data_IF_441802531996
#
_entry.id   IF_441802531996
#
_cell.length_a   1.000
_cell.length_b   1.000
_cell.length_c   1.000
_cell.angle_alpha   90.00
_cell.angle_beta   90.00
_cell.angle_gamma   90.00
#
_symmetry.space_group_name_H-M   'P 1'
#
loop_
_entity.id
_entity.type
_entity.pdbx_description
1 polymer ?
#
# COMPACT_ATOMS: atom_id res chain seq x y z
N UNK A 1 38.97 28.41 -32.55
CA UNK A 1 38.11 28.86 -32.47
C UNK A 1 37.27 29.23 -31.10
N UNK A 2 37.62 27.72 -30.45
CA UNK A 2 36.88 27.01 -29.26
C UNK A 2 37.11 28.20 -28.15
N UNK A 3 39.08 28.05 -27.78
CA UNK A 3 39.73 29.02 -26.96
C UNK A 3 39.32 30.11 -26.97
N UNK A 4 39.14 31.03 -28.09
CA UNK A 4 38.51 32.53 -28.28
C UNK A 4 37.30 32.81 -27.83
N UNK A 5 36.59 31.91 -28.61
CA UNK A 5 34.99 31.98 -27.88
C UNK A 5 34.47 31.86 -26.11
N UNK A 6 35.60 31.01 -25.63
CA UNK A 6 35.86 31.03 -24.55
C UNK A 6 36.39 31.84 -23.58
N UNK A 7 37.43 32.89 -24.48
CA UNK A 7 38.31 33.86 -23.26
C UNK A 7 37.13 35.39 -23.66
N UNK A 8 36.08 35.36 -24.54
CA UNK A 8 35.48 36.45 -25.05
C UNK A 8 34.74 36.26 -23.76
N UNK A 9 33.68 34.57 -23.68
CA UNK A 9 32.98 34.51 -22.62
C UNK A 9 32.85 35.08 -21.12
N UNK A 10 33.98 34.66 -21.36
CA UNK A 10 34.79 34.85 -19.60
C UNK A 10 34.86 36.15 -19.34
N UNK A 11 35.64 37.16 -20.14
CA UNK A 11 35.85 38.39 -19.98
C UNK A 11 34.50 39.21 -20.14
N UNK A 12 33.23 38.84 -20.75
CA UNK A 12 31.91 39.36 -20.91
C UNK A 12 31.50 39.06 -19.12
N UNK A 13 31.77 37.93 -18.81
CA UNK A 13 31.23 37.59 -17.30
C UNK A 13 31.55 38.68 -16.55
N UNK A 14 32.56 38.80 -16.04
CA UNK A 14 33.56 39.60 -15.91
C UNK A 14 32.95 41.03 -15.71
N UNK A 15 33.13 41.31 -17.32
CA UNK A 15 32.67 42.95 -16.89
C UNK A 15 31.41 43.49 -16.92
N UNK A 16 30.17 42.55 -16.57
CA UNK A 16 28.64 42.62 -16.64
C UNK A 16 28.53 41.68 -15.18
N UNK A 17 29.23 41.85 -14.11
CA UNK A 17 29.00 41.10 -13.03
C UNK A 17 28.14 40.98 -12.30
N UNK A 18 27.46 41.86 -12.15
CA UNK A 18 25.89 41.92 -11.80
C UNK A 18 24.69 41.26 -12.32
N UNK A 19 25.00 41.12 -13.31
CA UNK A 19 23.70 40.35 -14.41
C UNK A 19 24.20 38.85 -14.66
N UNK A 20 25.10 38.36 -15.11
CA UNK A 20 25.84 37.64 -14.69
C UNK A 20 26.02 36.49 -13.61
N UNK A 21 25.81 37.66 -12.30
CA UNK A 21 25.13 36.87 -10.81
C UNK A 21 23.75 36.37 -11.13
N UNK A 22 22.89 37.50 -11.75
CA UNK A 22 21.87 37.03 -11.60
C UNK A 22 21.26 35.89 -12.56
N UNK A 23 21.93 35.45 -13.91
CA UNK A 23 21.61 34.70 -14.59
C UNK A 23 22.10 33.55 -13.73
N UNK A 24 23.24 33.52 -13.52
CA UNK A 24 24.12 32.10 -12.81
C UNK A 24 23.25 31.61 -11.38
N UNK A 25 22.70 32.54 -10.57
CA UNK A 25 21.44 32.49 -9.50
C UNK A 25 20.36 31.83 -10.09
N UNK A 26 20.02 32.70 -11.33
CA UNK A 26 18.46 31.88 -11.76
C UNK A 26 18.78 30.58 -12.39
N UNK A 27 19.43 30.36 -13.12
CA UNK A 27 20.13 29.05 -13.84
C UNK A 27 20.31 27.88 -12.56
N UNK A 28 20.94 28.25 -11.65
CA UNK A 28 20.96 27.23 -10.22
C UNK A 28 19.47 26.95 -9.36
N UNK A 29 19.25 28.27 -9.30
CA UNK A 29 17.53 27.74 -8.67
C UNK A 29 16.87 26.61 -9.92
N UNK A 30 17.33 27.15 -11.05
CA UNK A 30 16.34 26.43 -11.96
C UNK A 30 16.41 24.89 -11.72
N UNK A 31 18.12 24.99 -12.11
CA UNK A 31 18.62 23.00 -12.03
C UNK A 31 18.36 22.75 -10.83
N UNK A 32 18.34 23.13 -9.91
CA UNK A 32 18.01 22.77 -8.32
C UNK A 32 16.34 22.36 -8.39
N UNK A 33 15.38 22.99 -8.54
CA UNK A 33 14.06 22.59 -8.63
C UNK A 33 13.51 21.92 -9.55
N UNK A 34 14.55 21.42 -10.47
CA UNK A 34 14.47 20.68 -12.03
C UNK A 34 14.98 19.41 -11.35
N UNK A 35 16.01 19.17 -10.55
CA UNK A 35 16.54 18.10 -10.35
C UNK A 35 15.68 17.51 -9.07
N UNK A 36 15.59 17.90 -8.44
CA UNK A 36 14.47 17.73 -6.88
C UNK A 36 13.53 17.27 -7.52
N UNK A 37 12.63 17.87 -8.71
CA UNK A 37 11.54 17.22 -9.23
C UNK A 37 11.55 15.73 -10.31
N UNK A 38 12.48 15.60 -10.88
CA UNK A 38 13.14 14.49 -11.33
C UNK A 38 13.25 13.68 -9.99
N UNK A 39 13.54 13.46 -9.46
CA UNK A 39 14.39 13.25 -7.54
C UNK A 39 13.10 12.23 -7.40
N UNK A 40 12.14 13.65 -7.62
CA UNK A 40 10.75 13.09 -6.92
C UNK A 40 9.87 12.26 -7.58
N UNK A 41 10.15 12.39 -9.05
CA UNK A 41 9.25 11.59 -9.92
C UNK A 41 9.62 9.88 -9.75
N UNK A 42 11.32 9.55 -10.05
CA UNK A 42 11.53 8.56 -9.65
C UNK A 42 11.52 8.22 -8.91
N UNK A 43 11.44 9.06 -7.14
CA UNK A 43 11.71 7.94 -6.44
C UNK A 43 9.85 7.88 -5.70
N UNK A 44 8.44 8.54 -6.40
CA UNK A 44 7.12 7.63 -6.77
C UNK A 44 7.08 6.95 -7.87
N UNK A 45 7.66 6.96 -8.53
CA UNK A 45 7.66 5.66 -9.53
C UNK A 45 8.22 4.35 -8.89
N UNK A 46 9.28 4.52 -7.73
CA UNK A 46 9.95 3.46 -7.09
C UNK A 46 9.15 2.55 -6.29
N UNK A 47 7.51 3.36 -5.72
CA UNK A 47 6.94 2.70 -4.88
C UNK A 47 5.92 1.36 -5.21
N UNK A 48 6.53 0.06 -4.50
CA UNK A 48 6.21 -1.16 -4.39
C UNK A 48 7.09 -2.18 -5.85
N UNK A 49 7.93 -1.57 -6.31
CA UNK A 49 8.73 -2.17 -7.03
C UNK A 49 9.66 -3.45 -7.06
N UNK A 50 9.50 -3.40 -6.00
CA UNK A 50 10.67 -4.51 -5.21
C UNK A 50 9.86 -5.65 -5.17
N UNK A 51 8.74 -5.65 -5.55
CA UNK A 51 8.32 -7.05 -5.26
C UNK A 51 8.19 -8.25 -6.60
N UNK A 52 8.37 -9.11 -6.55
CA UNK A 52 8.04 -10.20 -7.46
C UNK A 52 6.76 -9.72 -8.27
N UNK A 53 7.17 -9.68 -9.76
CA UNK A 53 5.63 -9.74 -10.29
C UNK A 53 4.63 -8.41 -9.96
N UNK A 54 5.44 -7.94 -9.36
CA UNK A 54 4.62 -6.12 -9.09
C UNK A 54 3.56 -6.01 -10.56
N UNK A 55 4.32 -6.34 -11.91
CA UNK A 55 3.76 -5.73 -12.76
C UNK A 55 2.55 -6.39 -13.05
N UNK A 56 2.18 -7.72 -11.94
CA UNK A 56 0.31 -8.43 -12.44
C UNK A 56 -0.19 -8.07 -11.07
N UNK A 57 -0.05 -7.26 -10.51
CA UNK A 57 -0.36 -7.15 -9.13
C UNK A 57 -1.27 -6.27 -9.32
N UNK A 58 -2.69 -6.00 -9.15
CA UNK A 58 -3.70 -4.63 -9.61
C UNK A 58 -4.72 -4.79 -8.32
N UNK A 59 -4.87 -3.90 -8.02
CA UNK A 59 -5.96 -3.03 -7.26
C UNK A 59 -8.14 -3.38 -7.42
N UNK A 60 -8.44 -4.22 -7.03
CA UNK A 60 -10.19 -3.94 -7.33
C UNK A 60 -10.46 -2.68 -7.01
N UNK A 61 -11.50 -2.17 -7.81
CA UNK A 61 -11.99 -0.62 -7.89
C UNK A 61 -13.34 -1.18 -8.13
N UNK A 62 -14.44 -0.18 -7.74
CA UNK A 62 -15.77 -0.17 -8.03
C UNK A 62 -16.26 0.98 -8.01
N UNK A 63 -17.15 1.18 -8.89
CA UNK A 63 -17.70 2.73 -8.90
C UNK A 63 -19.11 2.60 -8.50
N UNK A 64 -18.91 3.81 -7.42
CA UNK A 64 -20.67 3.09 -6.57
C UNK A 64 -21.48 4.63 -6.90
N UNK A 65 -22.46 4.50 -6.96
CA UNK A 65 -23.19 5.98 -6.69
C UNK A 65 -22.80 6.61 -5.58
N UNK A 66 -23.04 5.71 -4.23
CA UNK A 66 -23.04 6.49 -2.98
C UNK A 66 -21.48 7.57 -3.40
N UNK A 67 -20.75 7.10 -4.05
CA UNK A 67 -19.46 8.32 -4.28
C UNK A 67 -19.58 9.50 -5.01
N UNK A 68 -20.89 9.69 -5.61
CA UNK A 68 -21.10 10.39 -6.93
C UNK A 68 -20.26 10.65 -8.44
N UNK A 69 -20.47 8.88 -8.48
CA UNK A 69 -19.67 8.56 -9.43
C UNK A 69 -17.93 8.80 -8.90
N UNK A 70 -17.37 9.20 -7.87
CA UNK A 70 -16.13 8.53 -7.64
C UNK A 70 -15.67 7.18 -7.34
N UNK A 71 -14.65 6.70 -8.44
CA UNK A 71 -13.75 5.54 -7.97
C UNK A 71 -13.48 5.08 -6.33
N UNK A 72 -13.61 4.17 -5.96
CA UNK A 72 -13.67 3.77 -4.68
C UNK A 72 -13.37 1.81 -4.70
N UNK A 73 -11.92 2.07 -3.49
CA UNK A 73 -11.46 0.83 -3.66
C UNK A 73 -12.11 0.15 -2.47
N UNK A 74 -13.30 0.51 -1.97
CA UNK A 74 -13.84 -0.17 -0.74
C UNK A 74 -14.58 -1.51 -1.55
N UNK A 75 -14.46 -2.66 -1.37
CA UNK A 75 -15.03 -3.37 -1.51
C UNK A 75 -15.87 -4.61 -0.53
N UNK A 76 -16.79 -5.22 -0.40
CA UNK A 76 -17.08 -6.71 0.34
C UNK A 76 -15.97 -7.55 0.17
N UNK A 77 -15.39 -8.35 1.17
CA UNK A 77 -14.61 -9.39 1.56
C UNK A 77 -14.67 -10.26 0.60
N UNK A 78 -16.13 -10.60 0.54
CA UNK A 78 -16.62 -12.22 -0.19
C UNK A 78 -16.47 -12.28 -1.60
N UNK A 79 -15.67 -10.35 -2.13
CA UNK A 79 -15.25 -10.75 -3.60
C UNK A 79 -14.29 -11.11 -3.61
N UNK A 80 -13.17 -11.20 -2.89
CA UNK A 80 -12.27 -12.11 -3.60
C UNK A 80 -12.06 -13.42 -3.70
N UNK A 81 -13.04 -14.18 -2.48
CA UNK A 81 -13.25 -15.24 -3.07
C UNK A 81 -14.01 -16.08 -4.35
N UNK A 82 -15.30 -15.21 -4.69
CA UNK A 82 -15.79 -15.14 -6.27
C UNK A 82 -14.80 -14.75 -6.84
N UNK A 83 -13.46 -13.87 -7.39
CA UNK A 83 -12.57 -13.70 -8.16
C UNK A 83 -11.77 -14.92 -8.60
N UNK A 84 -11.19 -15.40 -7.69
CA UNK A 84 -10.66 -16.43 -7.86
C UNK A 84 -11.18 -17.79 -8.21
N UNK A 85 -12.49 -18.03 -7.98
CA UNK A 85 -12.99 -19.30 -7.88
C UNK A 85 -13.71 -18.85 -9.63
N UNK A 86 -14.33 -17.93 -9.90
CA UNK A 86 -14.70 -17.69 -11.30
C UNK A 86 -14.44 -16.88 -12.15
N UNK A 87 -12.81 -16.40 -12.57
CA UNK A 87 -11.75 -15.99 -13.05
C UNK A 87 -10.90 -16.94 -12.67
N UNK A 88 -10.64 -17.69 -13.56
CA UNK A 88 -9.40 -18.53 -13.88
C UNK A 88 -7.96 -17.91 -14.17
N UNK A 89 -8.17 -16.77 -14.52
CA UNK A 89 -6.48 -15.77 -14.91
C UNK A 89 -6.39 -14.88 -13.76
N UNK A 90 -6.93 -14.95 -12.90
CA UNK A 90 -6.66 -14.51 -11.49
C UNK A 90 -5.90 -15.93 -10.44
N UNK A 91 -5.15 -15.26 -10.09
CA UNK A 91 -3.94 -16.22 -9.40
C UNK A 91 -4.34 -16.20 -8.19
N UNK A 92 -3.93 -15.51 -7.11
CA UNK A 92 -4.81 -14.68 -5.95
C UNK A 92 -5.44 -13.58 -5.55
N UNK A 93 -6.75 -13.58 -4.96
CA UNK A 93 -7.10 -12.48 -4.66
C UNK A 93 -7.08 -12.59 -2.78
N UNK A 94 -6.37 -11.03 -2.58
CA UNK A 94 -5.72 -10.73 -1.46
C UNK A 94 -6.52 -10.01 -0.71
N UNK A 95 -7.71 -9.88 0.39
CA UNK A 95 -8.21 -8.90 0.58
C UNK A 95 -7.34 -8.24 1.89
N UNK A 96 -7.63 -7.39 1.93
CA UNK A 96 -6.94 -6.34 3.93
C UNK A 96 -7.72 -5.31 3.79
N UNK A 97 -7.47 -4.84 4.99
CA UNK A 97 -7.82 -3.62 5.51
C UNK A 97 -7.06 -3.06 6.20
N UNK A 98 -6.76 -1.31 6.08
CA UNK A 98 -6.00 -0.55 6.78
C UNK A 98 -6.76 0.21 7.55
N UNK A 99 -6.30 0.13 8.65
CA UNK A 99 -7.26 1.00 9.97
C UNK A 99 -6.32 2.21 10.75
N UNK A 100 -6.42 3.70 10.52
CA UNK A 100 -5.50 4.30 11.84
C UNK A 100 -6.44 4.15 13.42
N UNK A 101 -5.69 3.61 14.20
CA UNK A 101 -6.43 3.46 15.60
C UNK A 101 -5.11 3.97 16.46
N UNK A 102 -6.04 5.00 17.49
CA UNK A 102 -5.14 4.94 18.97
C UNK A 102 -4.76 3.62 19.82
N UNK A 103 -3.74 3.44 20.02
CA UNK A 103 -3.52 2.21 20.63
C UNK A 103 -2.18 2.99 22.04
N UNK A 104 -2.41 2.05 22.87
CA UNK A 104 -1.78 2.02 24.22
C UNK A 104 -1.04 0.88 24.79
N UNK A 105 0.58 1.44 24.92
CA UNK A 105 1.81 0.47 25.25
C UNK A 105 2.05 0.87 26.18
N UNK A 106 2.58 0.16 26.95
CA UNK A 106 3.20 0.68 28.76
C UNK A 106 2.69 1.97 28.62
N UNK A 107 1.17 2.09 28.90
CA UNK A 107 0.45 3.44 29.58
C UNK A 107 0.92 4.96 28.29
N UNK A 108 1.41 4.72 27.12
CA UNK A 108 1.51 5.38 26.26
C UNK A 108 0.55 5.45 24.91
N UNK A 109 0.28 6.39 24.73
CA UNK A 109 -0.90 6.47 23.86
C UNK A 109 -0.13 7.22 22.61
N UNK A 110 -0.26 6.30 21.36
CA UNK A 110 -0.05 6.49 19.97
C UNK A 110 -0.67 6.24 18.81
N UNK A 111 -0.55 6.99 18.19
CA UNK A 111 -1.24 6.36 16.48
C UNK A 111 -0.60 5.31 15.65
N UNK A 112 -1.37 4.19 15.21
CA UNK A 112 -0.63 3.36 14.79
C UNK A 112 -1.57 2.59 13.59
N UNK A 113 -1.28 1.95 12.62
CA UNK A 113 -1.76 1.42 11.37
C UNK A 113 -1.70 0.11 11.48
N UNK A 114 -3.14 -0.49 11.72
CA UNK A 114 -3.09 -2.23 12.04
C UNK A 114 -3.65 -2.57 10.40
N UNK A 115 -3.50 -3.79 10.13
CA UNK A 115 -3.80 -4.27 9.07
C UNK A 115 -4.72 -5.57 9.18
N UNK A 116 -6.04 -5.34 8.98
CA UNK A 116 -6.69 -6.46 9.08
C UNK A 116 -6.23 -7.41 7.22
N UNK A 117 -5.73 -8.54 7.57
CA UNK A 117 -5.86 -9.02 6.86
C UNK A 117 -5.49 -10.89 6.14
N UNK A 118 -5.74 -11.43 5.46
CA UNK A 118 -5.53 -12.93 5.57
C UNK A 118 -4.19 -13.43 4.68
N UNK A 119 -3.78 -14.90 5.15
CA UNK A 119 -2.37 -15.08 4.65
C UNK A 119 -2.09 -15.21 2.86
N UNK A 120 -3.37 -14.61 2.35
CA UNK A 120 -3.16 -14.26 0.78
C UNK A 120 -2.07 -13.08 0.64
N UNK A 121 -3.24 -11.95 1.58
CA UNK A 121 -2.35 -10.80 1.61
C UNK A 121 -0.94 -10.70 1.99
N UNK A 122 -0.73 -11.79 2.98
CA UNK A 122 0.77 -11.90 3.41
C UNK A 122 2.00 -12.22 2.35
N UNK A 123 1.33 -13.52 1.93
CA UNK A 123 2.20 -13.77 0.87
C UNK A 123 2.62 -13.03 -0.16
N UNK A 124 1.36 -12.52 -0.67
CA UNK A 124 1.65 -11.57 -1.83
C UNK A 124 2.44 -9.92 -1.36
N UNK A 125 2.19 -9.77 0.12
CA UNK A 125 3.40 -8.68 0.42
C UNK A 125 4.59 -8.94 1.16
N UNK A 126 5.15 -10.63 0.76
CA UNK A 126 5.96 -11.12 0.77
C UNK A 126 6.62 -10.46 2.82
N UNK A 127 5.30 -10.84 3.59
CA UNK A 127 5.56 -10.71 5.06
C UNK A 127 6.09 -11.73 5.60
N UNK A 128 7.38 -11.87 5.97
CA UNK A 128 7.91 -12.94 7.21
C UNK A 128 8.16 -12.65 8.06
N UNK A 129 7.63 -13.59 8.99
CA UNK A 129 7.52 -14.12 10.27
C UNK A 129 8.97 -14.04 10.90
N UNK A 130 9.53 -13.43 11.47
CA UNK A 130 11.03 -13.57 12.03
C UNK A 130 11.02 -14.25 13.68
N UNK A 131 10.14 -14.01 14.38
CA UNK A 131 9.92 -14.17 15.81
C UNK A 131 9.02 -14.56 16.38
N UNK A 132 8.26 -15.58 16.78
CA UNK A 132 7.41 -15.97 17.12
C UNK A 132 6.55 -17.04 16.85
N UNK A 133 5.00 -16.92 16.53
CA UNK A 133 4.45 -18.33 15.68
C UNK A 133 2.75 -17.48 14.55
N UNK A 134 2.51 -18.29 14.43
CA UNK A 134 1.37 -17.79 13.47
C UNK A 134 0.20 -17.52 13.70
N UNK A 135 -0.05 -17.71 14.69
CA UNK A 135 -1.33 -17.86 15.72
C UNK A 135 -2.14 -16.58 15.12
N UNK A 136 -1.42 -15.11 15.30
CA UNK A 136 -2.12 -14.14 14.91
C UNK A 136 -2.83 -14.28 13.40
N UNK A 137 -2.57 -15.56 13.33
CA UNK A 137 -3.32 -15.51 11.24
C UNK A 137 -4.92 -16.56 11.72
N UNK A 138 -4.92 -17.51 12.87
CA UNK A 138 -5.82 -18.19 13.01
C UNK A 138 -7.44 -17.44 13.22
N UNK A 139 -8.18 -17.94 13.05
CA UNK A 139 -9.36 -17.53 13.34
C UNK A 139 -10.12 -17.11 14.60
N UNK A 140 -9.51 -18.35 15.18
CA UNK A 140 -9.80 -18.57 16.80
C UNK A 140 -9.38 -17.25 17.68
N UNK A 141 -10.15 -16.84 17.80
CA UNK A 141 -10.21 -15.72 19.37
C UNK A 141 -9.50 -14.45 19.00
N UNK A 142 -9.12 -14.01 17.85
CA UNK A 142 -8.53 -12.85 17.18
C UNK A 142 -7.80 -12.29 18.41
N UNK A 143 -7.85 -12.29 19.78
CA UNK A 143 -6.41 -11.97 20.79
C UNK A 143 -5.18 -11.55 20.44
N UNK A 144 -4.67 -12.61 19.25
CA UNK A 144 -3.17 -12.48 18.99
C UNK A 144 -2.76 -11.50 17.92
N UNK A 145 -1.68 -11.10 17.55
CA UNK A 145 -1.64 -9.77 16.43
C UNK A 145 0.14 -10.28 16.57
N UNK A 146 0.58 -9.56 14.94
CA UNK A 146 1.76 -9.42 14.71
C UNK A 146 2.18 -8.06 14.70
N UNK A 147 3.01 -7.90 15.24
CA UNK A 147 3.85 -6.34 15.28
C UNK A 147 5.00 -6.63 14.28
N UNK A 148 5.24 -5.44 13.36
CA UNK A 148 6.74 -5.02 12.53
C UNK A 148 7.61 -4.76 13.12
N UNK A 149 8.77 -5.31 12.73
CA UNK A 149 10.67 -5.15 13.35
C UNK A 149 10.72 -3.36 13.71
N UNK A 150 9.92 -2.41 12.75
CA UNK A 150 10.11 -0.97 12.67
C UNK A 150 9.37 -0.69 14.45
N UNK A 151 8.07 -0.98 13.90
CA UNK A 151 7.11 -1.00 14.96
C UNK A 151 7.55 -1.24 16.76
N UNK A 152 8.38 -2.57 16.31
CA UNK A 152 8.86 -3.16 17.81
C UNK A 152 9.83 -2.08 18.11
N UNK A 153 10.93 -1.89 17.26
CA UNK A 153 11.86 -1.15 17.83
C UNK A 153 11.43 0.04 18.09
N UNK A 154 10.21 1.34 17.52
CA UNK A 154 9.79 2.35 18.20
C UNK A 154 9.24 2.39 19.43
N UNK A 155 8.57 0.90 20.07
CA UNK A 155 7.31 1.32 20.82
C UNK A 155 8.34 0.11 21.75
N UNK A 156 8.86 -0.84 21.69
CA UNK A 156 9.67 -1.45 22.67
C UNK A 156 11.12 -1.52 22.87
N UNK A 157 11.14 -0.26 21.95
CA UNK A 157 13.07 -0.27 22.19
C UNK A 157 14.00 -1.87 22.15
N UNK A 158 14.44 -1.96 23.24
CA UNK A 158 15.25 -3.07 23.40
C UNK A 158 14.18 -4.45 23.83
N UNK A 159 13.07 -3.96 24.65
CA UNK A 159 12.30 -5.28 25.06
C UNK A 159 12.28 -6.31 24.17
N UNK A 160 11.56 -7.02 24.38
CA UNK A 160 11.02 -8.44 23.71
C UNK A 160 9.51 -8.10 23.89
N UNK A 161 8.84 -7.25 22.51
CA UNK A 161 7.18 -7.47 22.38
C UNK A 161 6.80 -8.36 22.50
N UNK A 162 6.98 -9.90 22.32
CA UNK A 162 6.15 -11.21 22.21
C UNK A 162 5.78 -10.90 24.09
N UNK A 163 4.03 -11.35 23.64
CA UNK A 163 3.46 -11.69 24.93
C UNK A 163 3.24 -10.84 25.89
N UNK A 164 3.23 -9.54 25.07
CA UNK A 164 2.81 -7.86 25.92
C UNK A 164 1.77 -7.63 24.92
N UNK A 165 0.41 -7.13 26.06
CA UNK A 165 -0.35 -6.31 25.55
C UNK A 165 -0.19 -5.06 24.80
N UNK A 166 -1.08 -5.08 23.59
CA UNK A 166 -1.54 -3.91 23.35
C UNK A 166 -2.96 -3.52 23.24
N UNK A 167 -3.53 -2.18 24.17
CA UNK A 167 -4.99 -1.87 24.36
C UNK A 167 -5.32 -0.77 22.93
N UNK A 168 -6.35 -1.38 22.31
CA UNK A 168 -6.98 -0.60 21.47
C UNK A 168 -8.02 0.07 21.81
N UNK A 169 -8.65 0.32 21.30
CA UNK A 169 -9.87 1.29 21.79
C UNK A 169 -11.06 0.65 22.31
N UNK A 170 -11.21 -0.64 21.54
CA UNK A 170 -12.19 -1.54 21.98
C UNK A 170 -11.71 -3.17 22.47
N UNK A 171 -10.79 -3.32 22.35
CA UNK A 171 -9.95 -4.52 22.16
C UNK A 171 -8.52 -4.48 23.15
N UNK A 172 -8.32 -5.57 23.93
CA UNK A 172 -6.82 -5.84 24.30
C UNK A 172 -6.55 -6.71 23.48
N UNK A 173 -5.01 -6.72 22.60
CA UNK A 173 -4.28 -7.91 21.48
C UNK A 173 -3.22 -8.03 22.80
N UNK A 174 -2.87 -8.93 22.23
CA UNK A 174 -1.21 -9.97 22.91
C UNK A 174 -0.50 -10.09 21.59
N UNK A 175 0.56 -9.20 21.48
CA UNK A 175 1.94 -9.74 20.22
C UNK A 175 2.16 -11.14 20.60
N UNK A 176 2.21 -11.75 19.42
CA UNK A 176 2.64 -13.56 19.01
C UNK A 176 3.84 -13.37 18.49
N UNK A 177 3.79 -12.25 17.47
CA UNK A 177 5.19 -12.19 16.76
C UNK A 177 5.67 -11.33 16.13
N UNK A 178 6.91 -11.67 15.82
CA UNK A 178 7.28 -9.99 15.17
C UNK A 178 7.79 -10.15 13.56
N UNK A 179 6.97 -9.17 12.77
CA UNK A 179 7.04 -9.58 11.49
C UNK A 179 8.24 -8.44 10.50
N UNK A 180 8.89 -8.81 9.70
CA UNK A 180 9.21 -7.93 8.61
C UNK A 180 8.53 -8.08 7.42
N UNK A 181 7.82 -6.80 7.08
CA UNK A 181 7.88 -6.24 5.96
C UNK A 181 8.78 -5.64 5.27
N UNK A 182 9.24 -6.51 3.81
CA UNK A 182 9.85 -5.08 2.93
C UNK A 182 9.41 -4.00 2.26
N UNK A 183 9.49 -3.14 3.38
CA UNK A 183 8.34 -2.29 3.33
C UNK A 183 8.95 -0.65 3.42
N UNK A 184 9.93 -0.37 3.10
CA UNK A 184 10.49 0.68 2.87
C UNK A 184 9.31 1.81 2.13
N UNK A 185 9.45 1.49 1.11
CA UNK A 185 8.61 2.34 0.05
C UNK A 185 7.14 1.67 -0.97
N UNK A 186 6.29 1.42 0.66
CA UNK A 186 5.12 0.44 0.06
C UNK A 186 4.04 1.93 0.08
N UNK A 187 2.35 1.86 -0.67
CA UNK A 187 1.33 2.19 -0.34
C UNK A 187 0.61 2.00 0.66
N UNK A 188 1.06 0.60 1.24
CA UNK A 188 0.53 0.27 2.43
C UNK A 188 1.03 -0.66 3.22
N UNK A 189 1.79 0.59 4.45
CA UNK A 189 2.09 0.36 5.51
C UNK A 189 1.73 0.11 6.67
N UNK A 190 2.13 -0.52 7.71
CA UNK A 190 1.51 -0.89 8.73
C UNK A 190 2.48 -1.34 9.86
N UNK A 191 1.69 -0.93 10.99
CA UNK A 191 2.89 -1.57 12.36
C UNK A 191 2.42 -2.71 12.89
N UNK A 192 0.66 -3.45 13.15
CA UNK A 192 0.67 -4.15 13.37
C UNK A 192 -0.10 -5.40 12.18
N UNK A 193 -0.28 -6.53 12.24
CA UNK A 193 -1.21 -7.43 11.73
C UNK A 193 -1.77 -8.41 12.37
N UNK A 194 -3.21 -8.63 12.20
CA UNK A 194 -3.94 -9.79 12.70
C UNK A 194 -4.84 -10.17 11.73
N UNK A 195 -5.35 -11.42 11.96
CA UNK A 195 -6.90 -12.41 11.23
C UNK A 195 -7.60 -10.91 11.17
N UNK A 196 -8.67 -11.02 10.32
CA UNK A 196 -9.56 -10.23 9.84
C UNK A 196 -10.80 -10.52 10.96
N UNK A 197 -11.30 -9.25 11.68
CA UNK A 197 -12.38 -9.61 13.03
C UNK A 197 -13.72 -9.55 12.46
N UNK A 198 -13.89 -8.45 10.92
CA UNK A 198 -15.32 -7.86 10.84
C UNK A 198 -15.48 -8.93 9.47
N UNK A 199 -16.88 -10.04 9.98
CA UNK A 199 -17.23 -10.90 9.12
C UNK A 199 -17.05 -11.12 7.76
N UNK A 200 -16.93 -12.04 7.27
CA UNK A 200 -16.13 -12.33 5.87
C UNK A 200 -17.79 -12.32 4.98
N UNK A 201 -18.09 -11.75 4.75
CA UNK A 201 -19.77 -11.32 4.09
C UNK A 201 -19.22 -10.62 3.00
N UNK A 202 -20.83 -10.78 2.47
CA UNK A 202 -21.10 -9.26 1.30
C UNK A 202 -21.68 -8.08 1.84
N UNK A 203 -21.83 -8.14 3.30
CA UNK A 203 -22.47 -6.69 3.88
C UNK A 203 -21.47 -5.50 4.13
N UNK A 204 -20.16 -6.00 4.29
CA UNK A 204 -19.40 -4.79 5.02
C UNK A 204 -18.21 -4.27 4.01
N UNK A 205 -18.80 -3.22 3.44
CA UNK A 205 -17.68 -2.79 2.04
C UNK A 205 -16.64 -2.05 2.91
N UNK A 206 -15.91 -2.58 3.28
CA UNK A 206 -14.75 -1.89 4.21
C UNK A 206 -13.60 -1.91 3.55
N UNK A 207 -12.89 -3.46 2.55
CA UNK A 207 -12.26 -3.93 2.59
C UNK A 207 -11.48 -3.34 1.28
N UNK A 208 -9.97 -3.83 0.83
CA UNK A 208 -9.92 -3.47 -0.40
C UNK A 208 -8.90 -4.89 -0.89
N UNK A 209 -9.12 -4.93 -2.05
CA UNK A 209 -8.34 -6.29 -2.58
C UNK A 209 -7.67 -6.26 -3.68
N UNK A 210 -6.27 -6.80 -3.31
CA UNK A 210 -5.00 -6.98 -4.32
C UNK A 210 -5.49 -8.08 -5.23
N UNK A 211 -5.22 -8.50 -6.52
CA UNK A 211 -5.64 -9.46 -7.12
C UNK A 211 -4.08 -9.23 -8.11
N UNK A 212 -3.42 -10.77 -7.92
CA UNK A 212 -2.88 -11.21 -8.84
C UNK A 212 -3.15 -11.89 -9.71
N UNK A 213 -2.74 -11.47 -11.60
CA UNK A 213 -3.28 -12.16 -12.46
C UNK A 213 -2.00 -12.94 -12.97
N UNK A 214 -2.36 -14.24 -13.92
CA UNK A 214 -1.45 -15.20 -14.25
C UNK A 214 -0.39 -14.52 -15.60
N UNK A 215 0.78 -14.78 -16.24
CA UNK A 215 1.42 -14.36 -17.23
C UNK A 215 0.24 -14.20 -18.09
N UNK A 216 0.26 -13.66 -19.03
CA UNK A 216 0.09 -12.95 -20.35
C UNK A 216 -1.43 -13.07 -20.12
N UNK A 217 -2.40 -12.66 -19.27
CA UNK A 217 -3.34 -11.53 -19.24
C UNK A 217 -3.91 -10.64 -19.90
N UNK A 218 -4.64 -10.43 -20.06
CA UNK A 218 -5.38 -9.46 -21.03
C UNK A 218 -5.73 -8.44 -20.04
N UNK A 219 -5.93 -7.20 -19.20
CA UNK A 219 -6.68 -6.92 -18.19
C UNK A 219 -7.65 -5.85 -18.74
N UNK A 220 -7.76 -5.54 -19.94
CA UNK A 220 -9.05 -4.97 -20.47
C UNK A 220 -10.26 -6.44 -20.69
N UNK A 221 -9.45 -7.55 -21.36
CA UNK A 221 -10.89 -8.66 -21.36
C UNK A 221 -10.76 -9.06 -20.15
N UNK A 222 -10.16 -9.11 -18.85
CA UNK A 222 -10.53 -9.36 -18.02
C UNK A 222 -11.50 -8.84 -17.14
N UNK A 223 -11.34 -7.25 -17.41
CA UNK A 223 -12.49 -6.64 -16.28
C UNK A 223 -13.50 -6.65 -17.43
N UNK A 224 -13.67 -6.67 -18.58
CA UNK A 224 -14.76 -6.88 -19.68
C UNK A 224 -15.45 -8.35 -19.11
N UNK A 225 -15.11 -9.29 -18.31
CA UNK A 225 -15.20 -10.41 -18.35
C UNK A 225 -16.15 -10.19 -16.83
N UNK A 226 -15.39 -9.56 -15.75
CA UNK A 226 -15.76 -9.94 -14.70
C UNK A 226 -17.18 -8.49 -14.29
N UNK A 227 -17.20 -7.44 -15.08
CA UNK A 227 -18.42 -6.66 -15.55
C UNK A 227 -19.41 -7.43 -15.89
N UNK A 228 -19.60 -8.44 -16.81
CA UNK A 228 -20.57 -9.24 -17.29
C UNK A 228 -21.08 -10.17 -16.32
N UNK A 229 -20.20 -10.75 -15.58
CA UNK A 229 -20.44 -11.75 -14.24
C UNK A 229 -20.75 -11.38 -12.94
N UNK A 230 -21.04 -9.53 -12.72
CA UNK A 230 -20.64 -9.32 -11.72
C UNK A 230 -22.03 -9.99 -10.45
N UNK A 231 -21.44 -10.19 -8.95
CA UNK A 231 -22.06 -11.36 -8.33
C UNK A 231 -23.64 -10.54 -8.26
N UNK A 232 -24.64 -11.10 -7.90
CA UNK A 232 -25.80 -10.22 -7.15
C UNK A 232 -25.81 -9.91 -6.12
N UNK A 233 -25.60 -10.20 -5.08
CA UNK A 233 -24.83 -9.70 -3.90
C UNK A 233 -24.08 -8.71 -3.68
N UNK A 234 -23.03 -8.20 -4.89
CA UNK A 234 -22.30 -7.10 -5.14
C UNK A 234 -23.29 -5.82 -4.95
N UNK A 235 -24.29 -6.18 -6.16
CA UNK A 235 -24.98 -5.29 -6.58
C UNK A 235 -26.20 -4.88 -5.90
N UNK A 236 -26.24 -5.54 -4.99
CA UNK A 236 -27.28 -5.53 -3.99
C UNK A 236 -26.88 -4.35 -3.00
N UNK A 237 -25.74 -4.75 -2.57
CA UNK A 237 -24.89 -4.08 -1.48
C UNK A 237 -23.93 -2.81 -1.75
N UNK A 238 -23.86 -2.42 -2.96
CA UNK A 238 -23.16 -1.59 -3.52
C UNK A 238 -23.61 -0.15 -4.67
N UNK A 239 -24.35 -0.97 -5.28
CA UNK A 239 -25.24 -0.13 -6.11
C UNK A 239 -24.27 -0.30 -7.41
N UNK A 240 -23.03 -1.10 -7.13
CA UNK A 240 -22.25 -0.93 -8.01
C UNK A 240 -22.22 -1.18 -9.85
N UNK A 241 -21.85 -0.47 -10.88
CA UNK A 241 -22.66 -0.65 -11.85
C UNK A 241 -21.42 -1.53 -12.64
N UNK A 242 -20.00 -0.83 -11.98
CA UNK A 242 -18.93 -1.63 -12.79
C UNK A 242 -18.07 -1.56 -11.38
N UNK A 243 -16.91 -2.37 -12.03
CA UNK A 243 -16.05 -3.11 -11.36
C UNK A 243 -14.50 -2.90 -12.71
N UNK A 244 -13.67 -2.04 -11.75
CA UNK A 244 -12.39 -1.37 -12.71
C UNK A 244 -11.24 -2.23 -11.86
N UNK A 245 -10.17 -2.42 -12.25
CA UNK A 245 -9.02 -3.29 -12.28
C UNK A 245 -7.68 -1.70 -12.87
N UNK A 246 -7.05 -1.52 -11.28
CA UNK A 246 -6.01 -0.57 -11.53
C UNK A 246 -4.67 -0.98 -11.11
N UNK A 247 -3.65 -1.10 -12.15
CA UNK A 247 -2.24 -0.74 -11.42
C UNK A 247 -1.91 -0.45 -10.57
N UNK A 248 -1.21 -0.69 -9.24
CA UNK A 248 -0.89 0.21 -8.56
C UNK A 248 0.26 0.56 -8.17
N UNK A 249 1.23 0.21 -9.86
CA UNK A 249 2.67 0.85 -10.10
C UNK A 249 2.25 1.52 -11.24
#
# INVERSE_FOLDING_TARGET
MIKHCLKIAIRNLVKYKVQSAISILGLAVGFVCFSLSLYWIHYEMTYDHFRQDADRIYMVRTNDEYTEGKISTRVPYSLAAYLTQHFPKIAVAAPFHLISERISVNDKYQDAVFSSADSAWMNLMDIRIIKGNRNFMLPKDNAEIAITEEAAKKWFRTEDPIGKEVKMLRHTKKICAIVRAENRHTNFPFDFIGNPELGKTWWYITWNILIKVKPDTDIEELESKINANLPAELKQVTSTRKTGIERII
#
